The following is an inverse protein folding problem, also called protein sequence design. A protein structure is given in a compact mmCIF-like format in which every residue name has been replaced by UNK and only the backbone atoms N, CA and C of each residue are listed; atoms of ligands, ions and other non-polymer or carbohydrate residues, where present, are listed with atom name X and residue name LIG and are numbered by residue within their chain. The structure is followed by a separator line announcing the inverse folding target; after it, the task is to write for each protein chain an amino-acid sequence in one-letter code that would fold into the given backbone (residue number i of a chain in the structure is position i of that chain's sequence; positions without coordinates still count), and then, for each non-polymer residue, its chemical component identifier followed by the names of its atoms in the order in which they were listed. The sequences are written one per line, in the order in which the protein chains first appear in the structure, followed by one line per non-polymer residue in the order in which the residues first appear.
data_IF_179559253644
#
_entry.id   IF_179559253644
#
_cell.length_a   1.000
_cell.length_b   1.000
_cell.length_c   1.000
_cell.angle_alpha   90.00
_cell.angle_beta   90.00
_cell.angle_gamma   90.00
#
_symmetry.space_group_name_H-M   'P 1'
#
loop_
_entity.id
_entity.type
_entity.pdbx_description
1 polymer ?
#
# COMPACT_ATOMS: atom_id res chain seq x y z
N UNK A 1 4.07 -5.48 -0.35
CA UNK A 1 4.63 -4.16 0.06
C UNK A 1 4.96 -4.68 1.12
N UNK A 2 3.71 -4.56 2.49
CA UNK A 2 4.46 -4.91 4.04
C UNK A 2 4.93 -6.60 4.06
N UNK A 3 4.51 -7.53 2.78
CA UNK A 3 5.16 -8.69 3.13
C UNK A 3 6.63 -8.72 2.34
N UNK A 4 6.75 -7.83 1.65
CA UNK A 4 8.43 -7.70 1.25
C UNK A 4 9.49 -6.80 2.25
N UNK A 5 8.61 -6.54 3.41
CA UNK A 5 9.51 -5.77 4.49
C UNK A 5 9.61 -6.46 5.56
N UNK A 6 8.65 -7.30 5.70
CA UNK A 6 8.56 -8.22 7.04
C UNK A 6 9.14 -9.59 6.71
N UNK A 7 8.85 -9.95 5.50
CA UNK A 7 9.37 -11.64 5.00
C UNK A 7 8.60 -12.19 5.54
N UNK A 8 7.05 -11.72 5.96
CA UNK A 8 5.73 -12.79 6.83
C UNK A 8 4.89 -12.21 5.57
N UNK A 9 3.57 -13.50 6.22
CA UNK A 9 2.25 -13.14 5.48
C UNK A 9 1.82 -12.36 6.34
N UNK A 10 0.48 -11.00 5.28
CA UNK A 10 0.63 -10.32 6.19
C UNK A 10 -0.74 -11.03 7.28
N UNK A 11 -0.74 -10.30 8.51
CA UNK A 11 -1.51 -10.68 9.16
C UNK A 11 -1.58 -11.82 10.29
N UNK A 12 -0.31 -12.61 9.81
CA UNK A 12 0.54 -13.45 10.17
C UNK A 12 0.07 -14.04 11.92
N UNK A 13 0.27 -12.94 12.69
CA UNK A 13 -0.63 -12.72 14.14
C UNK A 13 -2.17 -12.75 14.37
N UNK A 14 -2.79 -13.12 13.07
CA UNK A 14 -4.43 -13.00 13.21
C UNK A 14 -5.03 -14.52 12.64
N UNK A 15 -5.85 -15.15 13.09
CA UNK A 15 -6.41 -15.62 12.61
C UNK A 15 -7.31 -15.79 11.78
N UNK A 16 -7.31 -16.12 10.81
CA UNK A 16 -7.76 -15.42 9.27
C UNK A 16 -9.58 -16.32 8.77
N UNK A 17 -10.37 -15.76 9.80
CA UNK A 17 -11.82 -16.03 9.69
C UNK A 17 -12.47 -14.59 9.53
N UNK A 18 -13.84 -14.70 9.72
CA UNK A 18 -14.99 -13.53 9.04
C UNK A 18 -14.59 -12.24 9.62
N UNK A 19 -13.95 -12.49 11.23
CA UNK A 19 -13.71 -11.71 12.55
C UNK A 19 -13.00 -10.93 11.67
N UNK A 20 -11.65 -11.15 10.91
CA UNK A 20 -10.30 -10.72 10.73
C UNK A 20 -10.86 -9.25 9.57
N UNK A 21 -11.81 -9.82 8.48
CA UNK A 21 -12.41 -9.28 7.47
C UNK A 21 -13.08 -8.15 7.90
N UNK A 22 -13.98 -7.89 9.09
CA UNK A 22 -14.51 -7.38 9.65
C UNK A 22 -13.33 -6.02 10.61
N UNK A 23 -12.38 -6.16 10.90
CA UNK A 23 -11.87 -5.69 11.51
C UNK A 23 -10.72 -5.15 10.71
N UNK A 24 -10.86 -5.42 9.29
CA UNK A 24 -9.77 -4.85 7.82
C UNK A 24 -11.24 -3.88 7.27
N UNK A 25 -11.99 -4.22 7.54
CA UNK A 25 -13.23 -3.64 6.69
C UNK A 25 -13.60 -2.35 7.46
N UNK A 26 -14.34 -2.88 8.20
CA UNK A 26 -14.71 -1.22 9.29
C UNK A 26 -13.95 -0.70 10.47
N UNK A 27 -12.65 -1.26 10.91
CA UNK A 27 -12.14 -0.73 11.94
C UNK A 27 -10.33 -0.48 10.97
N UNK A 28 -10.07 -0.54 10.14
CA UNK A 28 -9.27 0.26 9.17
C UNK A 28 -7.75 -0.72 9.73
N UNK A 29 -7.99 -2.08 10.31
CA UNK A 29 -6.75 -2.44 10.07
C UNK A 29 -5.86 -3.21 9.64
N UNK A 30 -4.84 -2.66 9.56
CA UNK A 30 -3.61 -2.62 8.11
C UNK A 30 -2.63 -3.39 8.89
N UNK A 31 -1.64 -3.91 7.59
CA UNK A 31 -0.44 -5.07 7.58
C UNK A 31 0.79 -3.73 8.65
N UNK A 32 1.13 -4.56 9.37
CA UNK A 32 2.95 -3.81 10.17
C UNK A 32 3.55 -4.08 8.78
N UNK A 33 4.75 -2.83 9.16
CA UNK A 33 5.70 -2.90 8.30
C UNK A 33 6.79 -3.32 9.41
N UNK A 34 8.24 -3.72 8.28
CA UNK A 34 9.35 -4.27 9.34
C UNK A 34 9.97 -2.57 9.98
N UNK A 35 10.56 -3.46 10.96
CA UNK A 35 11.78 -2.36 11.73
C UNK A 35 12.83 -1.91 10.50
N UNK A 36 12.61 -0.36 10.47
CA UNK A 36 13.62 0.10 9.07
C UNK A 36 13.54 0.41 7.51
N UNK A 37 12.09 -0.31 7.85
CA UNK A 37 11.25 0.33 6.45
C UNK A 37 11.14 1.85 6.02
N UNK A 38 11.64 1.80 5.12
CA UNK A 38 11.78 3.67 4.65
C UNK A 38 10.14 4.31 4.82
N UNK A 39 9.58 5.33 4.70
CA UNK A 39 9.09 6.20 5.20
C UNK A 39 7.95 6.47 4.18
N UNK A 40 8.80 6.50 2.70
CA UNK A 40 8.16 7.20 1.66
C UNK A 40 7.67 5.78 0.86
N UNK A 41 8.01 4.65 1.27
CA UNK A 41 7.63 3.17 1.01
C UNK A 41 7.03 2.80 1.97
N UNK A 42 6.34 3.16 3.22
CA UNK A 42 5.08 3.04 4.08
C UNK A 42 3.97 3.73 3.84
N UNK A 43 4.12 5.40 3.11
CA UNK A 43 3.24 6.06 2.82
C UNK A 43 2.31 5.73 1.09
N UNK A 44 3.47 5.20 0.65
CA UNK A 44 2.86 4.64 -0.56
C UNK A 44 1.57 3.59 -0.51
N UNK A 45 2.34 2.88 0.26
CA UNK A 45 1.67 1.40 1.04
C UNK A 45 0.37 1.49 1.63
N UNK A 46 0.28 2.59 2.54
CA UNK A 46 -0.45 3.19 2.78
C UNK A 46 -1.87 3.66 2.45
N UNK A 47 -1.23 4.66 1.11
CA UNK A 47 -2.18 5.52 -0.04
C UNK A 47 -2.78 4.06 -0.71
N UNK A 48 -2.15 2.92 -1.38
CA UNK A 48 -2.74 1.82 -1.58
C UNK A 48 -3.97 1.09 -1.07
N UNK A 49 -3.39 1.23 0.54
CA UNK A 49 -4.65 0.48 1.11
C UNK A 49 -5.77 1.37 2.21
N UNK A 50 -5.43 2.64 1.29
CA UNK A 50 -6.76 3.09 1.49
C UNK A 50 -8.23 2.85 1.48
N UNK A 51 -9.12 3.30 2.98
CA UNK A 51 -10.33 2.82 3.10
C UNK A 51 -10.92 3.21 1.77
N UNK A 52 -11.05 4.25 1.77
CA UNK A 52 -11.67 4.70 0.14
C UNK A 52 -11.16 4.64 -0.94
N UNK A 53 -11.41 3.98 -2.21
CA UNK A 53 -10.76 3.47 -3.05
C UNK A 53 -10.58 4.25 -3.80
N UNK A 54 -10.95 5.82 -3.98
CA UNK A 54 -11.20 6.64 -5.06
C UNK A 54 -9.66 7.37 -4.77
N UNK A 55 -9.45 7.44 -3.31
CA UNK A 55 -7.97 7.70 -3.33
C UNK A 55 -6.94 6.69 -2.54
N UNK A 56 -6.92 5.69 -3.47
CA UNK A 56 -6.01 4.76 -4.06
C UNK A 56 -5.48 4.85 -5.23
N UNK A 57 -4.06 5.05 -5.11
CA UNK A 57 -3.32 5.26 -6.41
C UNK A 57 -3.38 4.39 -7.72
N UNK A 58 -3.26 5.15 -8.56
CA UNK A 58 -3.33 4.46 -10.27
C UNK A 58 -2.41 3.72 -10.10
N UNK A 59 -2.31 2.33 -10.66
CA UNK A 59 -0.94 1.49 -10.93
C UNK A 59 0.28 2.41 -11.74
N UNK A 60 -0.23 3.12 -12.63
CA UNK A 60 1.19 4.02 -13.53
C UNK A 60 1.33 5.08 -11.96
N UNK A 61 1.16 5.65 -10.98
CA UNK A 61 1.34 6.76 -10.33
C UNK A 61 2.29 5.68 -9.22
N UNK A 62 1.95 4.52 -9.06
CA UNK A 62 2.57 3.53 -8.04
C UNK A 62 3.92 3.00 -9.12
N UNK A 63 4.23 3.08 -10.09
CA UNK A 63 5.30 2.19 -10.83
C UNK A 63 6.07 3.77 -11.32
N UNK A 64 5.08 4.79 -11.46
CA UNK A 64 6.17 5.91 -11.76
C UNK A 64 6.81 6.21 -10.73
N UNK A 65 6.46 5.97 -9.52
CA UNK A 65 7.23 6.20 -7.78
C UNK A 65 8.09 5.10 -7.76
N UNK A 66 8.37 4.06 -8.07
CA UNK A 66 9.02 3.07 -7.64
C UNK A 66 10.18 3.36 -8.82
N UNK A 67 10.14 3.87 -10.39
CA UNK A 67 10.94 3.58 -11.18
C UNK A 67 11.67 4.86 -10.88
N UNK A 68 11.24 6.00 -9.50
CA UNK A 68 11.92 7.31 -9.36
C UNK A 68 12.84 6.87 -8.42
N UNK A 69 12.36 6.06 -7.41
CA UNK A 69 13.00 5.59 -6.41
C UNK A 69 14.41 4.70 -6.76
N UNK A 70 13.63 4.25 -7.70
CA UNK A 70 14.98 3.09 -8.10
C UNK A 70 16.10 3.82 -9.28
N UNK A 71 15.72 4.51 -10.01
CA UNK A 71 16.74 6.07 -10.63
C UNK A 71 17.21 6.51 -9.55
N UNK A 72 16.92 7.39 -7.77
CA UNK A 72 17.65 8.00 -7.13
C UNK A 72 18.81 6.79 -7.12
N UNK A 73 18.24 5.84 -6.40
CA UNK A 73 19.63 4.89 -5.47
C UNK A 73 20.56 4.03 -6.56
N UNK A 74 20.02 3.68 -7.94
CA UNK A 74 20.58 3.11 -8.87
C UNK A 74 20.45 3.32 -10.34
N UNK A 75 21.09 4.55 -10.66
CA UNK A 75 20.77 5.29 -11.39
C UNK A 75 21.09 4.18 -13.04
N UNK A 76 22.08 3.98 -12.61
CA UNK A 76 22.49 2.79 -13.96
C UNK A 76 22.13 1.37 -13.98
N UNK A 77 21.17 0.72 -13.16
CA UNK A 77 20.82 -0.21 -12.97
C UNK A 77 18.53 0.83 -13.55
N UNK A 78 18.29 1.55 -13.08
CA UNK A 78 17.08 1.91 -13.63
C UNK A 78 17.47 2.48 -14.93
N UNK A 79 18.38 3.03 -15.68
CA UNK A 79 18.49 2.70 -17.05
C UNK A 79 18.02 1.35 -17.90
N UNK A 80 19.10 0.78 -17.30
CA UNK A 80 18.44 -0.81 -17.82
C UNK A 80 17.59 -1.38 -17.65
N UNK A 81 16.98 -1.50 -16.69
CA UNK A 81 15.50 -1.92 -16.71
C UNK A 81 14.55 -0.90 -17.72
N UNK A 82 14.34 0.39 -17.27
CA UNK A 82 13.98 1.33 -18.22
C UNK A 82 14.01 0.67 -19.87
N UNK A 83 15.09 0.02 -20.12
CA UNK A 83 15.26 -0.02 -21.98
C UNK A 83 14.40 -1.08 -22.13
N UNK A 84 14.35 -2.08 -21.17
CA UNK A 84 13.83 -3.44 -20.88
C UNK A 84 12.12 -3.45 -20.63
N UNK A 85 11.69 -2.50 -19.83
CA UNK A 85 10.35 -2.18 -19.39
C UNK A 85 9.47 -1.19 -20.13
N UNK A 86 10.03 -0.43 -21.55
CA UNK A 86 9.78 0.92 -21.83
C UNK A 86 8.91 0.51 -22.74
N UNK A 87 8.72 -0.46 -24.12
CA UNK A 87 7.52 -0.88 -24.21
C UNK A 87 6.55 -1.12 -24.07
N UNK A 88 6.35 -2.28 -23.22
CA UNK A 88 4.81 -2.16 -22.50
C UNK A 88 4.35 -1.34 -21.23
N UNK A 89 5.40 0.04 -20.78
CA UNK A 89 4.80 0.98 -20.42
C UNK A 89 4.51 1.94 -20.80
N UNK A 90 4.94 2.22 -22.46
CA UNK A 90 4.86 3.18 -23.30
C UNK A 90 3.38 2.67 -23.58
N UNK A 91 3.17 1.64 -24.14
CA UNK A 91 1.80 1.13 -24.52
C UNK A 91 0.65 1.71 -23.53
N UNK A 92 0.45 1.36 -21.80
CA UNK A 92 -0.05 1.71 -21.21
C UNK A 92 -0.53 3.37 -20.94
N UNK A 93 0.33 4.59 -21.24
CA UNK A 93 1.06 5.69 -21.33
C UNK A 93 0.01 6.03 -23.01
N UNK A 94 0.06 5.86 -23.84
CA UNK A 94 -0.40 6.20 -25.03
C UNK A 94 -1.56 5.36 -25.27
N UNK A 95 -2.46 4.78 -24.47
CA UNK A 95 -3.59 4.46 -24.34
C UNK A 95 -4.89 5.06 -23.90
N UNK A 96 -4.90 6.36 -23.17
CA UNK A 96 -5.38 6.79 -22.32
C UNK A 96 -4.78 8.57 -22.48
N UNK A 97 -5.88 9.34 -23.24
CA UNK A 97 -5.66 10.36 -23.18
C UNK A 97 -5.32 12.19 -22.15
N UNK A 98 -5.00 10.97 -20.78
CA UNK A 98 -5.28 11.67 -19.21
C UNK A 98 -3.92 11.81 -19.40
N UNK A 99 -2.54 13.65 -19.43
CA UNK A 99 -1.63 13.86 -18.72
C UNK A 99 -1.45 13.06 -17.28
N UNK A 100 -0.20 12.23 -17.10
CA UNK A 100 0.33 12.20 -16.19
C UNK A 100 0.89 12.99 -15.25
N UNK A 101 0.43 14.08 -14.35
CA UNK A 101 1.30 15.02 -14.05
C UNK A 101 2.33 14.29 -13.12
N UNK A 102 3.16 14.17 -12.94
CA UNK A 102 4.55 13.50 -12.62
C UNK A 102 5.13 14.62 -11.71
N UNK A 103 4.59 14.38 -10.36
CA UNK A 103 5.33 15.69 -9.09
C UNK A 103 6.95 15.85 -9.71
N UNK A 104 7.25 16.62 -10.00
CA UNK A 104 8.80 17.25 -10.03
C UNK A 104 9.15 17.74 -8.22
N UNK A 105 9.41 16.19 -7.86
CA UNK A 105 10.32 15.87 -6.48
C UNK A 105 11.41 17.00 -6.60
N UNK A 106 11.72 17.58 -5.52
CA UNK A 106 12.77 18.54 -5.43
C UNK A 106 13.90 17.99 -5.13
N UNK A 107 15.21 18.59 -6.09
CA UNK A 107 15.98 17.99 -5.31
C UNK A 107 16.36 17.74 -3.42
N UNK A 108 15.94 18.15 -2.67
CA UNK A 108 16.13 18.05 -1.39
C UNK A 108 15.51 16.87 -1.08
N UNK A 109 13.86 16.18 -1.50
CA UNK A 109 13.28 15.03 -1.56
C UNK A 109 13.99 13.96 -2.08
N UNK A 110 15.22 14.25 -3.15
CA UNK A 110 15.21 13.09 -3.64
C UNK A 110 16.65 12.33 -2.57
N UNK A 111 17.60 13.54 -2.41
CA UNK A 111 18.29 13.11 -1.09
C UNK A 111 18.03 12.96 -0.25
N UNK A 112 16.69 13.02 0.70
CA UNK A 112 16.24 12.22 1.79
C UNK A 112 15.20 10.81 1.49
N UNK A 113 15.07 10.77 0.09
CA UNK A 113 14.63 9.57 -0.33
C UNK A 113 15.69 8.25 -0.18
N UNK A 114 16.87 9.06 -0.71
CA UNK A 114 18.01 8.06 -1.12
C UNK A 114 18.67 7.78 0.50
N UNK A 115 18.75 8.95 1.50
CA UNK A 115 19.10 8.46 2.87
C UNK A 115 17.98 7.37 3.35
N UNK A 116 16.56 8.01 3.58
CA UNK A 116 16.01 6.38 4.07
C UNK A 116 16.33 5.39 2.82
N UNK A 117 16.53 5.17 2.16
CA UNK A 117 16.33 3.69 1.72
C UNK A 117 18.22 3.05 2.11
N UNK A 118 19.24 3.96 1.89
CA UNK A 118 20.74 3.68 2.74
C UNK A 118 20.63 3.30 4.31
N UNK A 119 19.78 3.69 5.19
CA UNK A 119 19.53 3.47 6.64
C UNK A 119 18.56 2.55 6.65
N UNK A 120 17.71 2.35 6.07
CA UNK A 120 16.74 0.72 5.83
C UNK A 120 18.23 -0.23 5.51
N UNK A 121 18.96 -0.54 3.96
CA UNK A 121 19.78 -1.31 4.50
C UNK A 121 21.02 -1.42 4.95
N UNK A 122 21.33 -0.28 6.24
CA UNK A 122 21.96 -0.60 7.29
C UNK A 122 20.98 -1.17 8.20
N UNK A 123 19.91 -0.71 8.72
CA UNK A 123 19.06 -1.68 9.62
C UNK A 123 19.48 -2.97 9.22
N UNK A 124 18.85 -3.17 8.09
CA UNK A 124 18.59 -4.77 7.43
C UNK A 124 19.51 -5.54 7.54
N UNK A 125 20.79 -5.08 7.88
CA UNK A 125 21.98 -6.49 7.33
C UNK A 125 22.42 -6.72 9.28
N UNK A 126 21.58 -5.45 10.03
CA UNK A 126 21.73 -6.10 11.80
C UNK A 126 20.13 -7.23 11.77
N UNK A 127 19.41 -7.01 11.22
CA UNK A 127 17.99 -8.25 11.30
C UNK A 127 18.23 -9.43 11.27
N UNK A 128 17.60 -9.99 12.20
CA UNK A 128 17.88 -11.80 12.15
C UNK A 128 17.25 -12.14 10.87
N UNK A 129 17.96 -12.99 9.97
CA UNK A 129 17.46 -13.59 8.98
C UNK A 129 16.11 -14.80 8.90
N UNK A 130 15.13 -14.20 8.73
CA UNK A 130 13.69 -15.33 8.52
C UNK A 130 14.51 -16.35 7.59
N UNK A 131 14.10 -17.83 8.61
CA UNK A 131 14.68 -19.31 7.78
C UNK A 131 13.17 -19.90 7.81
N UNK A 132 12.25 -19.80 8.31
CA UNK A 132 11.32 -20.35 7.93
C UNK A 132 10.55 -21.29 6.97
N UNK A 133 10.51 -22.46 6.74
CA UNK A 133 10.25 -23.18 5.58
C UNK A 133 8.70 -22.82 5.35
N UNK A 134 7.91 -22.10 4.27
CA UNK A 134 6.75 -21.65 4.36
C UNK A 134 6.04 -22.30 3.58
N UNK A 135 5.49 -24.02 4.18
CA UNK A 135 4.86 -24.70 3.26
C UNK A 135 3.09 -24.00 3.68
N UNK A 136 2.66 -24.18 2.58
CA UNK A 136 1.01 -24.05 2.40
C UNK A 136 0.64 -22.42 2.86
N UNK A 137 1.69 -21.05 2.59
CA UNK A 137 0.83 -19.69 2.99
C UNK A 137 -0.32 -19.75 2.17
N UNK A 138 -0.33 -19.44 1.28
CA UNK A 138 -1.76 -19.24 0.36
C UNK A 138 -2.42 -20.39 0.02
N UNK A 139 -2.89 -21.23 1.19
CA UNK A 139 -4.03 -22.06 0.82
C UNK A 139 -5.49 -21.47 1.34
N UNK A 140 -6.06 -21.09 0.16
CA UNK A 140 -7.34 -20.35 0.03
C UNK A 140 -8.68 -21.22 0.97
N UNK A 141 -8.62 -20.20 1.94
CA UNK A 141 -10.09 -20.91 2.84
C UNK A 141 -11.59 -19.77 1.99
N UNK A 142 -12.63 -20.68 1.80
CA UNK A 142 -13.63 -19.80 1.68
C UNK A 142 -14.08 -19.30 2.89
N UNK A 143 -14.82 -17.61 2.31
CA UNK A 143 -15.20 -17.18 3.39
C UNK A 143 -16.87 -16.98 3.60
N UNK A 144 -17.16 -16.85 4.62
CA UNK A 144 -18.71 -17.02 4.50
C UNK A 144 -19.45 -15.08 4.16
N UNK A 145 -19.34 -14.87 2.89
CA UNK A 145 -19.70 -13.15 2.80
C UNK A 145 -20.91 -12.74 3.10
N UNK A 146 -22.19 -13.47 3.08
CA UNK A 146 -23.21 -13.04 3.71
C UNK A 146 -23.16 -12.64 5.20
N UNK A 147 -22.57 -13.66 6.06
CA UNK A 147 -22.23 -13.28 7.70
C UNK A 147 -21.45 -11.93 7.51
N UNK A 148 -20.26 -12.38 6.77
CA UNK A 148 -19.73 -10.97 6.66
C UNK A 148 -20.34 -9.47 6.52
N UNK A 149 -20.94 -9.98 5.49
CA UNK A 149 -22.06 -8.66 4.97
C UNK A 149 -23.01 -7.89 6.02
N UNK A 150 -23.62 -9.23 7.01
CA UNK A 150 -24.92 -8.92 7.91
C UNK A 150 -24.10 -8.44 8.93
N UNK A 151 -22.71 -8.73 9.44
CA UNK A 151 -21.65 -8.39 10.42
C UNK A 151 -21.58 -6.47 10.41
N UNK A 152 -21.21 -6.73 8.88
CA UNK A 152 -21.26 -4.76 8.51
C UNK A 152 -22.47 -4.06 8.93
N UNK A 153 -23.13 -4.71 8.10
CA UNK A 153 -24.69 -3.73 8.23
C UNK A 153 -25.02 -3.45 9.68
N UNK A 154 -25.10 -4.22 10.59
CA UNK A 154 -25.50 -4.13 11.84
C UNK A 154 -24.33 -2.90 12.48
N UNK A 155 -23.39 -2.78 12.30
CA UNK A 155 -22.05 -1.55 12.68
C UNK A 155 -22.62 0.17 11.85
N UNK A 156 -22.95 -0.25 10.84
CA UNK A 156 -23.37 0.96 9.96
C UNK A 156 -24.91 1.29 10.51
N UNK A 157 -25.51 0.80 11.44
CA UNK A 157 -27.52 0.71 11.64
C UNK A 157 -27.18 1.92 13.09
N UNK A 158 -25.79 1.87 13.82
CA UNK A 158 -25.68 1.98 15.16
C UNK A 158 -25.52 3.86 14.93
N UNK A 159 -25.76 4.86 14.24
CA UNK A 159 -25.78 6.38 14.07
C UNK A 159 -27.26 6.96 13.93
N UNK A 160 -28.14 6.88 15.04
CA UNK A 160 -29.06 7.84 14.77
C UNK A 160 -28.86 9.10 14.29
N UNK A 161 -28.13 9.97 12.70
CA UNK A 161 -28.72 11.45 13.11
C UNK A 161 -29.91 11.65 13.63
N UNK A 162 -29.41 12.19 14.42
CA UNK A 162 -30.65 13.50 15.03
C UNK A 162 -30.87 14.63 14.09
N UNK A 163 -32.04 14.38 13.73
CA UNK A 163 -32.63 15.36 12.67
C UNK A 163 -31.89 16.91 13.33
N UNK A 164 -31.22 17.32 12.37
CA UNK A 164 -30.15 18.86 12.58
C UNK A 164 -31.82 19.60 11.83
N UNK A 165 -32.74 20.39 12.84
CA UNK A 165 -33.35 21.70 13.15
C UNK A 165 -33.02 22.45 12.10
N UNK A 166 -33.00 22.59 11.09
CA UNK A 166 -33.28 23.83 9.97
C UNK A 166 -33.95 25.53 11.05
N UNK A 167 -32.85 25.85 11.59
CA UNK A 167 -33.54 27.52 12.02
C UNK A 167 -34.23 28.31 10.85
N UNK A 168 -35.09 28.30 10.68
CA UNK A 168 -35.56 29.20 9.45
C UNK A 168 -34.64 30.37 10.22
N UNK A 169 -34.08 31.22 9.57
CA UNK A 169 -33.78 32.74 9.66
C UNK A 169 -34.63 33.70 8.84
N UNK A 170 -35.22 34.53 8.80
CA UNK A 170 -36.25 35.28 8.57
C UNK A 170 -35.26 36.19 7.02
#
# INVERSE_FOLDING_TARGET
MAEMTTGQRPFNDYKLDDNLAVMICNFGLRPKFALGTPDCYVELANQCMNSDPEKRPDIRKIVTKLDKWLNIIEPDIGKRIMSYGWERWYFIQNGYENEIECENVSESENVRIKKQFFESDEICKNLPIITEKLNNIYTSKSYNILEIGARLSKIYTTKPVDDVEVLDDY
#
